data_IF_846010242893
#
_entry.id   IF_846010242893
#
_cell.length_a   1.000
_cell.length_b   1.000
_cell.length_c   1.000
_cell.angle_alpha   90.00
_cell.angle_beta   90.00
_cell.angle_gamma   90.00
#
_symmetry.space_group_name_H-M   'P 1'
#
loop_
_entity.id
_entity.type
_entity.pdbx_description
1 polymer ?
#
# COMPACT_ATOMS: atom_id res chain seq x y z
N UNK A 1 7.27 1.90 32.47
CA UNK A 1 5.74 1.88 32.81
C UNK A 1 5.59 1.81 31.16
N UNK A 2 4.40 0.78 31.61
CA UNK A 2 3.72 0.23 30.12
C UNK A 2 3.42 1.44 29.52
N UNK A 3 3.66 2.04 28.51
CA UNK A 3 2.58 3.41 27.72
C UNK A 3 1.52 2.21 27.46
N UNK A 4 0.44 3.04 27.84
CA UNK A 4 -0.80 2.52 27.32
C UNK A 4 -1.12 2.09 25.73
N UNK A 5 -1.59 1.37 25.33
CA UNK A 5 -1.70 1.15 23.71
C UNK A 5 -2.10 1.84 22.75
N UNK A 6 -1.85 3.09 22.57
CA UNK A 6 -2.66 4.07 21.78
C UNK A 6 -3.37 3.34 21.15
N UNK A 7 -4.78 3.46 21.10
CA UNK A 7 -6.04 3.02 20.12
C UNK A 7 -6.19 3.88 18.86
N UNK A 8 -5.13 4.27 18.10
CA UNK A 8 -5.66 5.20 16.69
C UNK A 8 -6.08 4.20 15.50
N UNK A 9 -7.22 5.10 15.13
CA UNK A 9 -7.60 4.52 13.26
C UNK A 9 -6.31 4.67 12.60
N UNK A 10 -6.25 3.84 11.46
CA UNK A 10 -5.11 4.15 10.19
C UNK A 10 -5.50 5.58 9.91
N UNK A 11 -6.25 5.73 9.94
CA UNK A 11 -7.01 7.51 8.95
C UNK A 11 -6.32 8.28 10.26
N UNK A 12 -6.75 8.50 11.75
CA UNK A 12 -5.95 8.75 12.54
C UNK A 12 -4.48 8.77 12.62
N UNK A 13 -3.46 7.57 12.61
CA UNK A 13 -2.65 7.44 12.71
C UNK A 13 -1.53 7.95 11.04
N UNK A 14 -2.52 8.36 9.83
CA UNK A 14 -2.18 8.99 8.98
C UNK A 14 -2.10 10.50 9.10
N UNK A 15 -3.30 11.10 9.70
CA UNK A 15 -2.99 12.33 9.95
C UNK A 15 -2.26 12.79 11.15
N UNK A 16 -1.70 12.03 11.98
CA UNK A 16 -0.91 11.97 12.70
C UNK A 16 0.70 12.16 12.29
N UNK A 17 1.09 11.09 11.02
CA UNK A 17 2.07 11.43 10.67
C UNK A 17 2.23 12.02 9.58
N UNK A 18 1.27 12.53 8.69
CA UNK A 18 1.40 13.91 7.89
C UNK A 18 2.00 14.69 8.86
N UNK A 19 1.18 15.58 9.75
CA UNK A 19 1.02 16.65 10.74
C UNK A 19 2.56 16.50 11.54
N UNK A 20 3.09 15.87 12.01
CA UNK A 20 4.67 15.72 12.54
C UNK A 20 5.71 16.15 10.86
N UNK A 21 5.35 15.25 9.95
CA UNK A 21 6.15 15.66 8.63
C UNK A 21 5.99 16.97 8.57
N UNK A 22 4.46 18.16 8.61
CA UNK A 22 4.73 19.57 8.52
C UNK A 22 5.21 20.48 9.63
N UNK A 23 5.23 19.79 10.78
CA UNK A 23 6.07 20.17 11.79
C UNK A 23 7.47 20.33 11.77
N UNK A 24 8.13 19.15 11.18
CA UNK A 24 9.70 19.01 10.50
C UNK A 24 9.97 19.57 9.37
N UNK A 25 9.02 19.88 8.48
CA UNK A 25 9.33 21.03 7.43
C UNK A 25 8.66 21.79 6.94
N UNK A 26 8.56 22.79 6.72
CA UNK A 26 7.79 23.44 6.45
C UNK A 26 7.29 23.67 4.81
N UNK A 27 8.25 23.29 4.09
CA UNK A 27 8.02 22.85 2.47
C UNK A 27 6.56 21.51 2.37
N UNK A 28 6.59 20.94 3.60
CA UNK A 28 5.48 19.87 3.33
C UNK A 28 3.66 20.78 3.41
N UNK A 29 3.42 20.37 2.36
CA UNK A 29 1.79 20.84 2.16
C UNK A 29 0.77 19.21 1.94
N UNK A 30 -0.25 19.54 2.15
CA UNK A 30 -1.44 18.75 2.07
C UNK A 30 -2.48 19.51 0.52
N UNK A 31 -2.74 18.68 -0.48
CA UNK A 31 -3.54 19.40 -1.45
C UNK A 31 -4.82 18.62 -1.87
N UNK A 32 -5.97 18.53 -2.49
CA UNK A 32 -6.84 17.67 -2.95
C UNK A 32 -8.18 18.17 -2.78
N UNK A 33 -9.34 17.20 -3.09
CA UNK A 33 -10.95 17.74 -3.02
C UNK A 33 -10.76 17.56 -1.50
N UNK A 34 -11.75 17.98 -0.42
CA UNK A 34 -12.12 18.48 0.82
C UNK A 34 -11.13 17.74 2.02
N UNK A 35 -10.25 18.08 1.45
CA UNK A 35 -8.32 17.68 2.22
C UNK A 35 -8.54 18.85 3.53
N UNK A 36 -9.22 20.05 3.45
CA UNK A 36 -8.71 20.96 4.63
C UNK A 36 -9.78 20.67 5.29
N UNK A 37 -11.40 21.35 5.14
CA UNK A 37 -12.38 21.56 5.99
C UNK A 37 -12.92 20.20 6.49
N UNK A 38 -13.24 19.53 5.76
CA UNK A 38 -13.97 17.90 5.82
C UNK A 38 -12.63 17.23 6.88
N UNK A 39 -11.50 17.41 6.26
CA UNK A 39 -10.32 16.36 6.74
C UNK A 39 -9.98 15.21 5.83
N UNK A 40 -10.24 14.92 4.53
CA UNK A 40 -10.79 14.29 3.98
C UNK A 40 -11.88 12.78 3.93
N UNK A 41 -12.17 12.39 2.78
CA UNK A 41 -13.28 11.53 3.04
C UNK A 41 -13.50 10.58 3.89
N UNK A 42 -12.20 9.74 4.45
CA UNK A 42 -11.35 9.13 5.51
C UNK A 42 -11.15 9.34 6.86
N UNK A 43 -11.41 10.58 6.92
CA UNK A 43 -10.86 11.65 7.92
C UNK A 43 -9.38 11.59 8.30
N UNK A 44 -8.33 11.35 6.89
CA UNK A 44 -7.03 10.51 6.70
C UNK A 44 -5.89 12.50 7.04
N UNK A 45 -6.74 13.43 6.96
CA UNK A 45 -6.50 14.68 7.01
C UNK A 45 -7.07 15.46 8.26
N UNK A 46 -7.89 15.16 8.62
CA UNK A 46 -9.02 15.51 9.50
C UNK A 46 -7.87 16.72 10.91
N UNK A 47 -8.15 17.65 11.23
CA UNK A 47 -7.25 18.93 11.86
C UNK A 47 -5.99 19.84 11.59
N UNK A 48 -5.67 18.75 10.52
CA UNK A 48 -4.70 19.49 10.01
C UNK A 48 -4.74 21.05 9.23
N UNK A 49 -5.64 21.63 8.62
CA UNK A 49 -5.88 23.04 8.28
C UNK A 49 -6.29 23.61 9.42
N UNK A 50 -6.80 23.34 10.35
CA UNK A 50 -6.68 24.13 11.94
C UNK A 50 -5.55 24.07 12.45
N UNK A 51 -4.41 23.49 12.27
CA UNK A 51 -3.36 23.36 13.18
C UNK A 51 -2.25 24.22 11.89
N UNK A 52 -2.01 24.26 10.37
CA UNK A 52 -1.22 24.57 9.56
C UNK A 52 -2.10 26.00 8.64
N UNK A 53 -2.95 26.01 8.97
CA UNK A 53 -3.44 26.89 8.02
C UNK A 53 -4.27 26.67 6.80
N UNK A 54 -4.75 27.28 5.96
CA UNK A 54 -5.45 26.43 4.30
C UNK A 54 -4.10 27.09 3.30
N UNK A 55 -3.07 27.52 3.61
CA UNK A 55 -1.98 27.68 2.72
C UNK A 55 -0.90 26.72 2.47
N UNK A 56 -1.12 26.25 3.78
CA UNK A 56 -0.28 24.31 3.85
C UNK A 56 -1.24 23.21 3.70
N UNK A 57 -2.42 23.55 4.27
CA UNK A 57 -3.33 22.01 3.86
C UNK A 57 -4.80 22.81 2.99
N UNK A 58 -4.90 22.78 1.44
CA UNK A 58 -5.74 23.49 0.60
C UNK A 58 -6.26 22.42 0.28
N UNK A 59 -7.90 22.77 -0.04
CA UNK A 59 -8.88 22.29 -0.99
C UNK A 59 -9.19 22.45 -2.54
N UNK A 60 -8.99 21.96 -2.62
CA UNK A 60 -9.18 21.96 -4.58
C UNK A 60 -10.73 22.21 -4.81
N UNK A 61 -11.09 22.51 -5.66
CA UNK A 61 -11.78 21.73 -7.19
C UNK A 61 -11.90 20.72 -7.46
N UNK A 62 -12.83 20.25 -8.22
CA UNK A 62 -13.25 18.96 -8.66
C UNK A 62 -12.20 19.22 -9.92
N UNK A 63 -11.11 18.49 -9.76
CA UNK A 63 -9.93 18.92 -10.93
C UNK A 63 -8.72 17.86 -11.23
N UNK A 64 -8.75 16.42 -11.09
CA UNK A 64 -7.20 16.07 -10.64
C UNK A 64 -6.69 16.29 -11.35
N UNK A 65 -6.34 16.85 -12.68
CA UNK A 65 -5.64 16.52 -13.68
C UNK A 65 -5.01 18.18 -13.32
N UNK A 66 -5.85 18.72 -12.78
CA UNK A 66 -5.10 20.33 -12.84
C UNK A 66 -4.47 20.56 -11.31
N UNK A 67 -4.97 19.58 -9.93
CA UNK A 67 -4.15 19.98 -8.85
C UNK A 67 -2.68 18.63 -8.71
N UNK A 68 -3.28 17.88 -9.52
CA UNK A 68 -1.89 16.68 -9.77
C UNK A 68 -0.83 17.37 -10.65
N UNK A 69 -1.08 18.21 -11.81
CA UNK A 69 -0.15 19.08 -12.57
C UNK A 69 0.44 19.78 -11.82
N UNK A 70 -0.20 20.98 -10.29
CA UNK A 70 -0.02 21.58 -9.94
C UNK A 70 0.97 21.20 -8.72
N UNK A 71 0.79 20.02 -8.36
CA UNK A 71 1.99 19.15 -7.33
C UNK A 71 3.03 19.03 -7.81
N UNK A 72 3.18 18.66 -9.32
CA UNK A 72 3.93 18.28 -9.75
C UNK A 72 5.30 19.77 -9.66
N UNK A 73 4.15 20.74 -10.30
CA UNK A 73 4.85 21.94 -10.16
C UNK A 73 5.59 22.72 -8.65
N UNK A 74 4.88 22.50 -7.91
CA UNK A 74 5.35 22.60 -6.16
C UNK A 74 6.22 22.18 -5.93
N UNK A 75 6.14 20.52 -6.19
CA UNK A 75 7.13 20.29 -5.89
C UNK A 75 8.47 20.71 -6.62
N UNK A 76 8.69 20.65 -8.01
CA UNK A 76 9.57 21.13 -8.97
C UNK A 76 10.10 22.71 -8.35
N UNK A 77 9.41 23.56 -7.73
CA UNK A 77 9.63 24.90 -6.86
C UNK A 77 10.20 24.55 -5.74
N UNK A 78 10.28 23.29 -5.01
CA UNK A 78 11.23 22.94 -4.09
C UNK A 78 10.01 22.65 -2.14
N UNK A 79 8.72 22.93 -3.13
CA UNK A 79 7.54 22.54 -2.03
C UNK A 79 7.87 20.61 -1.47
N UNK A 80 7.15 20.19 -0.87
CA UNK A 80 7.08 18.75 -0.87
C UNK A 80 5.19 18.47 -0.72
N UNK A 81 4.12 18.67 -1.63
CA UNK A 81 3.39 18.31 -1.98
C UNK A 81 2.80 16.83 -1.49
N UNK A 82 1.30 16.36 -0.66
CA UNK A 82 1.10 15.42 -0.69
C UNK A 82 -0.21 15.65 -1.45
N UNK A 83 -0.99 15.00 -2.52
CA UNK A 83 -1.69 15.68 -3.00
C UNK A 83 -2.43 14.27 -2.99
N UNK A 84 -4.13 14.07 -2.30
CA UNK A 84 -4.69 13.31 -2.17
C UNK A 84 -5.43 13.26 -2.97
N UNK A 85 -5.46 11.98 -4.30
CA UNK A 85 -6.59 11.83 -5.03
C UNK A 85 -7.88 10.48 -4.44
N UNK A 86 -8.68 10.81 -4.11
CA UNK A 86 -9.82 10.45 -3.33
C UNK A 86 -9.80 8.90 -3.65
N UNK A 87 -9.56 8.67 -4.35
CA UNK A 87 -9.70 6.56 -4.91
C UNK A 87 -8.79 6.81 -5.93
N UNK A 88 -8.16 5.43 -6.46
CA UNK A 88 -7.57 4.98 -6.86
C UNK A 88 -7.96 4.80 -8.26
N UNK A 89 -8.87 4.42 -8.38
CA UNK A 89 -9.64 4.51 -9.73
C UNK A 89 -10.16 6.02 -10.50
N UNK A 90 -9.66 6.88 -10.14
CA UNK A 90 -9.74 8.28 -10.41
C UNK A 90 -8.35 8.59 -11.00
N UNK A 91 -7.85 8.03 -10.82
CA UNK A 91 -5.99 8.19 -10.91
C UNK A 91 -5.87 8.46 -12.79
N UNK A 92 -7.30 7.59 -13.66
CA UNK A 92 -7.41 7.73 -14.92
C UNK A 92 -7.39 9.19 -15.42
N UNK A 93 -8.22 10.39 -14.67
CA UNK A 93 -8.29 11.31 -15.03
C UNK A 93 -7.53 11.96 -15.07
N UNK A 94 -6.17 12.22 -14.05
CA UNK A 94 -4.89 12.64 -13.98
C UNK A 94 -3.76 11.89 -14.55
N UNK A 95 -3.98 10.93 -15.45
CA UNK A 95 -3.14 9.62 -15.46
C UNK A 95 -1.63 10.35 -16.65
N UNK A 96 -1.84 11.31 -17.14
CA UNK A 96 -1.41 11.98 -17.78
C UNK A 96 0.11 13.04 -17.07
N UNK A 97 -0.28 13.64 -15.74
CA UNK A 97 0.67 14.14 -15.15
C UNK A 97 1.33 13.08 -13.93
N UNK A 98 0.44 12.36 -13.80
CA UNK A 98 1.29 10.91 -13.06
C UNK A 98 2.54 10.54 -14.41
N UNK A 99 2.02 9.88 -14.94
CA UNK A 99 2.84 8.92 -16.56
C UNK A 99 3.86 10.10 -16.74
N UNK A 100 4.03 10.93 -17.03
CA UNK A 100 4.91 11.97 -17.92
C UNK A 100 5.20 13.06 -17.42
N UNK A 101 4.77 13.88 -16.38
CA UNK A 101 5.29 14.73 -15.47
C UNK A 101 5.54 14.34 -14.54
N UNK A 102 5.45 13.57 -13.57
CA UNK A 102 5.74 13.40 -12.15
C UNK A 102 6.85 12.52 -12.40
N UNK A 103 6.59 11.23 -13.14
CA UNK A 103 7.38 10.05 -13.06
C UNK A 103 8.93 10.40 -13.93
N UNK A 104 8.86 11.15 -15.17
CA UNK A 104 9.55 11.33 -15.93
C UNK A 104 10.78 12.55 -15.61
N UNK A 105 10.02 13.62 -15.39
CA UNK A 105 10.76 14.84 -15.45
C UNK A 105 12.04 14.73 -15.08
N UNK A 106 12.27 14.23 -13.49
CA UNK A 106 13.49 13.92 -13.06
C UNK A 106 14.57 13.28 -13.95
N UNK A 107 14.15 12.36 -14.87
CA UNK A 107 15.00 11.75 -16.08
C UNK A 107 15.23 12.58 -16.86
N UNK A 108 14.19 13.51 -17.38
CA UNK A 108 14.49 13.99 -18.95
C UNK A 108 15.26 15.39 -18.55
N UNK A 109 15.29 16.12 -17.50
CA UNK A 109 15.84 16.65 -16.76
C UNK A 109 17.88 16.38 -16.33
N UNK A 110 17.90 15.66 -16.90
CA UNK A 110 19.46 15.02 -16.04
C UNK A 110 19.45 14.65 -14.95
N UNK A 111 18.27 15.13 -14.01
CA UNK A 111 18.37 14.79 -12.72
C UNK A 111 18.74 16.36 -11.33
N UNK A 112 18.87 17.10 -12.51
CA UNK A 112 19.01 18.74 -12.00
C UNK A 112 17.64 19.30 -11.39
N UNK A 113 16.09 18.36 -11.91
CA UNK A 113 14.58 18.52 -11.51
C UNK A 113 14.61 17.16 -10.55
N UNK A 114 14.02 17.42 -9.29
CA UNK A 114 13.82 16.50 -8.08
C UNK A 114 12.12 16.65 -7.98
N UNK A 115 11.19 15.92 -8.27
CA UNK A 115 9.87 15.88 -8.11
C UNK A 115 9.32 14.93 -6.62
N UNK A 116 10.12 15.81 -5.37
CA UNK A 116 9.35 15.11 -3.67
C UNK A 116 7.96 15.03 -3.78
N UNK A 117 7.27 14.16 -4.51
CA UNK A 117 5.63 14.62 -4.51
C UNK A 117 4.81 13.08 -4.02
N UNK A 118 3.91 13.27 -2.89
CA UNK A 118 3.70 12.01 -2.54
C UNK A 118 1.83 12.40 -3.16
N UNK A 119 1.45 11.43 -4.32
CA UNK A 119 0.17 11.25 -4.28
C UNK A 119 -0.25 9.57 -3.52
N UNK A 120 -1.20 10.23 -2.54
CA UNK A 120 -1.87 9.93 -1.23
C UNK A 120 -3.74 9.50 -1.64
N UNK A 121 -3.76 7.90 -1.86
CA UNK A 121 -5.12 7.61 -2.44
C UNK A 121 -5.84 6.03 -1.47
N UNK A 122 -6.59 6.23 -1.61
CA UNK A 122 -7.78 5.10 -1.73
C UNK A 122 -7.89 3.81 -2.60
N UNK A 123 -7.25 2.67 -2.37
CA UNK A 123 -7.27 1.52 -2.84
C UNK A 123 -8.62 0.12 -2.43
N UNK A 124 -9.15 -0.85 -2.88
CA UNK A 124 -9.94 -2.09 -2.45
C UNK A 124 -10.72 -1.89 -1.89
N UNK A 125 -11.52 -3.07 -1.85
CA UNK A 125 -13.09 -3.34 -1.74
C UNK A 125 -13.93 -3.16 -0.74
N UNK A 126 -14.80 -2.99 -0.66
CA UNK A 126 -15.95 -2.17 0.19
C UNK A 126 -17.34 -1.98 0.22
N UNK A 127 -17.66 -2.78 -1.60
CA UNK A 127 -18.79 -3.04 -1.99
C UNK A 127 -19.27 -1.65 -2.73
N UNK A 128 -18.33 -1.18 -2.94
CA UNK A 128 -17.96 0.22 -3.77
C UNK A 128 -18.18 0.03 -5.47
N UNK A 129 -18.64 -1.13 -6.18
CA UNK A 129 -18.67 -1.50 -7.67
C UNK A 129 -17.38 -1.33 -8.32
N UNK A 130 -17.24 -1.48 -9.56
CA UNK A 130 -16.46 -1.82 -10.79
C UNK A 130 -15.75 -0.15 -10.36
N UNK A 131 -15.81 1.11 -9.94
CA UNK A 131 -15.01 2.05 -10.21
C UNK A 131 -14.70 2.79 -9.30
N UNK A 132 -14.83 2.16 -7.89
CA UNK A 132 -14.39 2.55 -6.74
C UNK A 132 -13.89 1.48 -5.93
N UNK A 133 -13.20 0.16 -6.41
CA UNK A 133 -13.00 -0.83 -5.62
C UNK A 133 -11.43 -1.44 -6.13
N UNK A 134 -11.03 -0.94 -7.30
CA UNK A 134 -9.83 -1.63 -7.85
C UNK A 134 -8.16 -1.02 -6.72
N UNK A 135 -7.35 -1.95 -7.01
CA UNK A 135 -6.10 -1.56 -5.87
C UNK A 135 -5.16 -1.01 -6.88
N UNK A 136 -4.74 -1.37 -8.44
CA UNK A 136 -4.32 -0.64 -9.56
C UNK A 136 -2.70 -0.08 -9.34
N UNK A 137 -1.97 -1.30 -8.30
CA UNK A 137 -0.51 -0.89 -7.65
C UNK A 137 0.12 -1.75 -8.82
N UNK A 138 0.05 -2.36 -9.25
CA UNK A 138 0.68 -2.57 -10.95
C UNK A 138 0.74 -1.79 -11.94
N UNK A 139 -0.74 -1.16 -12.20
CA UNK A 139 -0.56 0.25 -13.18
C UNK A 139 0.76 1.56 -12.78
N UNK A 140 0.90 1.60 -11.85
CA UNK A 140 2.04 2.27 -11.23
C UNK A 140 3.22 1.78 -11.05
N UNK A 141 2.94 0.94 -10.80
CA UNK A 141 4.95 -0.30 -10.81
C UNK A 141 5.41 -0.65 -12.54
N UNK A 142 4.37 -0.33 -12.86
CA UNK A 142 4.99 -0.29 -14.45
C UNK A 142 5.62 0.72 -15.19
N UNK A 143 5.31 2.06 -14.12
CA UNK A 143 5.74 3.26 -14.33
C UNK A 143 7.45 3.62 -14.05
N UNK A 144 8.31 3.67 -14.44
CA UNK A 144 9.64 3.86 -14.29
C UNK A 144 9.76 5.34 -13.71
N UNK A 145 10.71 5.55 -12.54
CA UNK A 145 10.92 6.71 -11.98
C UNK A 145 9.67 7.00 -10.41
N UNK A 146 9.02 5.76 -10.20
CA UNK A 146 8.30 6.26 -9.05
C UNK A 146 8.06 4.78 -7.87
N UNK A 147 8.18 5.53 -6.63
CA UNK A 147 7.90 4.16 -5.91
C UNK A 147 6.35 4.09 -5.68
N UNK A 148 6.11 3.04 -4.80
CA UNK A 148 4.60 2.19 -4.81
C UNK A 148 4.52 1.99 -3.59
N UNK A 149 3.79 1.88 -2.58
CA UNK A 149 3.69 1.94 -0.93
C UNK A 149 2.36 1.70 -0.80
N UNK A 150 1.80 0.47 -0.12
CA UNK A 150 0.92 -0.11 0.15
C UNK A 150 1.08 -0.92 1.44
N UNK A 151 0.99 0.02 2.59
CA UNK A 151 1.35 -0.45 4.28
C UNK A 151 -0.23 -1.29 4.61
N UNK A 152 -0.06 -2.46 5.81
CA UNK A 152 -1.02 -2.95 6.29
C UNK A 152 -1.30 -2.61 7.30
N UNK A 153 -0.44 -2.16 8.58
CA UNK A 153 -0.66 -2.14 10.01
C UNK A 153 -0.51 -0.34 10.01
N UNK A 154 -1.47 0.00 11.48
CA UNK A 154 -1.01 1.28 11.66
C UNK A 154 0.51 1.41 11.75
N UNK A 155 1.18 0.83 12.46
CA UNK A 155 2.45 1.05 12.28
C UNK A 155 3.50 1.38 11.26
N UNK A 156 2.75 0.72 10.37
CA UNK A 156 3.83 0.21 9.12
C UNK A 156 3.15 1.61 8.08
N UNK A 157 1.96 2.46 8.14
CA UNK A 157 1.32 3.47 7.98
C UNK A 157 1.73 4.86 8.33
N UNK A 158 2.53 4.46 9.50
CA UNK A 158 2.96 5.80 9.91
C UNK A 158 4.38 5.82 9.69
N UNK A 159 5.18 5.09 9.32
CA UNK A 159 6.64 4.65 9.13
C UNK A 159 6.60 4.49 7.50
N UNK A 160 6.18 4.53 6.94
CA UNK A 160 6.14 4.15 5.29
C UNK A 160 5.82 5.88 4.69
N UNK A 161 4.53 5.91 5.40
CA UNK A 161 4.31 7.53 5.03
C UNK A 161 5.15 8.83 5.32
N UNK A 162 5.71 8.46 6.80
CA UNK A 162 6.94 9.27 6.91
C UNK A 162 8.39 9.47 5.89
N UNK A 163 8.52 8.06 5.87
CA UNK A 163 9.30 7.47 4.58
C UNK A 163 9.30 8.26 3.29
N UNK A 164 8.08 8.08 2.55
CA UNK A 164 7.17 8.31 1.29
C UNK A 164 7.24 10.40 1.35
N UNK A 165 7.00 10.93 2.13
CA UNK A 165 7.16 12.56 2.34
C UNK A 165 8.19 12.84 2.35
N UNK A 166 9.45 12.19 2.75
CA UNK A 166 10.71 12.41 3.17
C UNK A 166 11.67 12.38 1.80
N UNK A 167 10.90 11.41 0.49
CA UNK A 167 12.09 11.22 -0.50
C UNK A 167 11.92 12.01 -1.29
N UNK A 168 12.58 12.19 -2.18
CA UNK A 168 13.09 12.76 -3.34
C UNK A 168 12.52 12.63 -4.19
N UNK A 169 12.05 11.29 -4.80
CA UNK A 169 11.72 10.56 -5.82
C UNK A 169 10.37 10.41 -5.04
N UNK A 170 9.63 10.72 -6.79
CA UNK A 170 7.80 10.51 -6.51
C UNK A 170 7.56 9.44 -5.94
N UNK A 171 6.64 9.19 -4.56
CA UNK A 171 5.85 8.45 -4.58
C UNK A 171 4.32 8.27 -4.29
N UNK A 172 3.46 6.87 -4.75
CA UNK A 172 2.20 6.44 -4.59
C UNK A 172 2.08 5.82 -3.40
N UNK A 173 1.47 6.48 -3.03
CA UNK A 173 0.95 5.87 -0.92
C UNK A 173 -0.76 5.62 -1.22
N UNK A 174 -0.85 3.85 -1.32
CA UNK A 174 -1.75 3.35 -1.43
C UNK A 174 -2.96 3.01 -0.06
N UNK A 175 -3.52 3.86 0.36
CA UNK A 175 -4.34 2.79 1.56
C UNK A 175 -5.16 2.04 1.30
N UNK A 176 -5.92 1.33 1.96
CA UNK A 176 -6.76 0.01 1.81
C UNK A 176 -7.96 0.56 2.51
N UNK A 177 -8.97 0.90 1.90
CA UNK A 177 -10.37 1.09 2.34
C UNK A 177 -10.77 0.56 3.71
N UNK A 178 -10.94 -0.84 3.38
CA UNK A 178 -11.20 -1.89 4.79
C UNK A 178 -10.44 -1.52 5.60
N UNK A 179 -9.34 -1.06 5.79
CA UNK A 179 -8.48 -0.93 7.49
C UNK A 179 -8.79 0.68 7.94
N UNK A 180 -9.29 1.50 7.13
CA UNK A 180 -9.26 3.23 7.70
C UNK A 180 -9.56 3.83 9.13
N UNK A 181 -10.59 2.84 8.92
CA UNK A 181 -11.30 2.81 10.21
C UNK A 181 -11.01 1.65 11.63
N UNK A 182 -10.16 0.77 11.04
CA UNK A 182 -10.22 -0.02 12.21
C UNK A 182 -8.77 0.58 13.39
N UNK A 183 -9.01 -0.04 14.19
CA UNK A 183 -8.63 0.47 15.45
C UNK A 183 -7.33 -0.35 15.49
N UNK A 184 -6.27 0.18 16.17
CA UNK A 184 -4.72 0.04 16.53
C UNK A 184 -4.90 -1.73 17.27
N UNK A 185 -6.04 -1.51 18.15
CA UNK A 185 -6.57 -2.50 19.01
C UNK A 185 -6.51 -4.13 18.63
N UNK A 186 -7.34 -3.60 17.02
CA UNK A 186 -7.64 -5.07 16.42
C UNK A 186 -7.43 -5.25 15.32
N UNK A 187 -5.66 -5.00 15.15
CA UNK A 187 -4.74 -5.45 14.11
C UNK A 187 -4.01 -7.05 14.98
N UNK A 188 -3.76 -7.99 13.82
CA UNK A 188 -3.14 -9.02 14.39
C UNK A 188 -1.46 -8.37 14.19
N UNK A 189 -1.18 -7.81 12.98
CA UNK A 189 0.25 -7.11 12.63
C UNK A 189 0.53 -5.67 13.25
N UNK A 190 0.78 -5.82 14.67
CA UNK A 190 1.22 -4.54 15.49
C UNK A 190 0.29 -3.56 15.24
N UNK A 191 -0.13 -3.36 15.36
CA UNK A 191 -1.51 -2.23 15.89
C UNK A 191 -0.69 -1.26 16.50
N UNK A 192 -0.02 -1.37 17.73
CA UNK A 192 0.70 -0.13 18.46
C UNK A 192 1.28 0.96 17.59
N UNK A 193 0.77 2.44 17.75
CA UNK A 193 2.01 2.85 17.23
C UNK A 193 2.38 4.43 18.31
N UNK A 194 3.95 3.93 18.11
CA UNK A 194 4.88 5.10 19.06
C UNK A 194 3.94 6.24 18.64
N UNK A 195 4.58 7.25 19.88
CA UNK A 195 4.70 8.95 19.30
C UNK A 195 5.49 9.41 19.21
N UNK A 196 6.43 9.25 18.86
CA UNK A 196 7.73 9.69 18.15
C UNK A 196 7.80 9.51 16.64
N UNK A 197 8.20 10.63 16.23
CA UNK A 197 8.80 10.19 14.65
C UNK A 197 9.65 9.61 14.08
N UNK A 198 9.49 8.35 13.61
CA UNK A 198 9.76 7.59 12.91
C UNK A 198 9.72 7.08 11.59
N UNK A 199 10.79 6.61 11.01
CA UNK A 199 10.51 6.10 9.23
C UNK A 199 10.74 4.63 8.65
N UNK A 200 9.84 4.41 8.11
CA UNK A 200 10.76 2.50 7.75
C UNK A 200 10.57 2.81 6.24
N UNK A 201 12.43 1.93 6.14
CA UNK A 201 12.87 2.15 4.88
C UNK A 201 12.13 2.07 3.63
N UNK A 202 11.57 2.49 2.66
CA UNK A 202 10.66 2.05 1.10
C UNK A 202 12.23 1.05 0.77
N UNK A 203 11.31 -0.33 0.31
CA UNK A 203 11.86 -1.65 -0.16
C UNK A 203 12.42 -2.38 0.69
N UNK A 204 11.64 -2.49 1.85
CA UNK A 204 11.77 -3.69 2.83
C UNK A 204 10.76 -4.34 3.09
N UNK A 205 10.61 -5.87 2.89
CA UNK A 205 9.02 -6.78 3.39
C UNK A 205 9.55 -6.75 4.85
N UNK A 206 8.31 -7.17 5.40
CA UNK A 206 8.38 -8.20 6.88
C UNK A 206 8.18 -9.26 7.14
N UNK A 207 8.59 -10.34 7.66
CA UNK A 207 7.97 -11.86 8.04
C UNK A 207 6.96 -11.32 9.31
N UNK A 208 6.04 -11.37 8.93
CA UNK A 208 5.01 -11.11 10.15
C UNK A 208 4.58 -12.19 11.08
N UNK A 209 5.09 -13.27 9.97
CA UNK A 209 4.58 -14.57 10.65
C UNK A 209 5.51 -15.36 10.18
N UNK A 210 6.24 -16.08 11.19
CA UNK A 210 7.33 -17.38 11.06
C UNK A 210 6.63 -18.29 10.62
N UNK A 211 7.10 -19.54 10.16
CA UNK A 211 6.67 -21.12 9.47
C UNK A 211 7.57 -21.89 8.42
N UNK A 212 7.20 -22.77 8.27
CA UNK A 212 7.87 -23.32 7.67
C UNK A 212 7.53 -24.40 6.42
N UNK A 213 6.36 -24.71 6.43
CA UNK A 213 5.37 -25.29 4.85
C UNK A 213 5.15 -24.78 4.00
N UNK A 214 4.90 -23.29 4.19
CA UNK A 214 4.41 -22.44 3.04
C UNK A 214 5.06 -20.81 3.07
N UNK A 215 5.58 -20.22 2.07
CA UNK A 215 5.55 -19.27 2.38
C UNK A 215 4.14 -18.34 1.66
N UNK A 216 3.80 -17.25 2.10
CA UNK A 216 2.42 -16.28 1.64
C UNK A 216 3.08 -14.92 1.74
N UNK A 217 3.02 -14.70 0.75
CA UNK A 217 3.67 -13.28 0.20
C UNK A 217 2.47 -12.03 -0.22
N UNK A 218 1.91 -11.62 0.83
CA UNK A 218 1.30 -10.08 0.35
C UNK A 218 1.70 -8.88 1.01
N UNK A 219 0.76 -7.88 0.60
CA UNK A 219 0.18 -6.53 0.95
C UNK A 219 -1.05 -6.01 1.18
N UNK A 220 -0.58 -4.97 2.21
CA UNK A 220 -2.03 -4.09 2.66
C UNK A 220 -3.05 -5.13 3.30
N UNK A 221 -4.37 -4.89 3.03
CA UNK A 221 -5.21 -5.71 3.42
C UNK A 221 -5.07 -7.32 3.81
N UNK A 222 -5.04 -7.66 2.30
CA UNK A 222 -4.86 -9.45 2.52
C UNK A 222 -3.37 -10.13 3.62
N UNK A 223 -2.24 -9.04 4.12
CA UNK A 223 -1.44 -9.59 5.32
C UNK A 223 -2.55 -9.45 6.73
N UNK A 224 -3.23 -8.90 6.56
CA UNK A 224 -4.51 -9.02 8.14
C UNK A 224 -5.18 -10.36 7.74
N UNK A 225 -6.01 -10.37 6.56
CA UNK A 225 -6.33 -11.60 6.36
C UNK A 225 -5.91 -13.09 6.24
N UNK A 226 -4.36 -12.99 5.84
CA UNK A 226 -3.76 -14.28 5.98
C UNK A 226 -3.41 -14.28 7.44
N UNK A 227 -3.35 -13.72 8.29
CA UNK A 227 -2.64 -13.65 9.76
C UNK A 227 -4.31 -14.16 10.65
N UNK A 228 -5.38 -13.92 9.83
CA UNK A 228 -6.46 -14.26 10.68
C UNK A 228 -6.62 -15.91 10.46
N UNK A 229 -6.19 -16.57 9.36
CA UNK A 229 -6.93 -17.86 8.90
C UNK A 229 -5.61 -18.22 9.72
N UNK A 230 -3.88 -18.43 9.84
CA UNK A 230 -3.18 -18.57 9.99
C UNK A 230 -3.12 -19.58 11.57
N UNK A 231 -3.88 -19.24 11.78
CA UNK A 231 -4.02 -19.93 13.14
C UNK A 231 -5.10 -21.38 13.24
N UNK A 232 -6.29 -21.30 12.35
CA UNK A 232 -6.52 -22.22 12.02
C UNK A 232 -6.20 -23.33 10.81
N UNK A 233 -5.01 -22.93 10.18
CA UNK A 233 -4.31 -23.61 9.05
C UNK A 233 -3.28 -24.32 9.58
N UNK A 234 -3.00 -23.64 11.03
CA UNK A 234 -2.04 -23.93 11.95
C UNK A 234 -2.19 -25.65 12.68
N UNK A 235 -3.46 -25.54 13.37
CA UNK A 235 -4.15 -26.49 13.85
C UNK A 235 -4.50 -27.93 12.77
N UNK A 236 -4.63 -27.84 11.55
CA UNK A 236 -4.40 -28.18 10.21
C UNK A 236 -3.30 -29.24 10.12
N UNK A 237 -2.56 -28.83 10.46
CA UNK A 237 -0.82 -28.58 10.40
C UNK A 237 -0.26 -28.42 9.25
N UNK A 238 -0.63 -27.00 8.81
CA UNK A 238 -0.10 -26.14 8.17
C UNK A 238 0.63 -25.03 8.88
N UNK A 239 2.21 -25.20 8.67
CA UNK A 239 2.96 -23.64 9.39
C UNK A 239 2.94 -22.48 8.17
N UNK A 240 2.00 -21.75 8.20
CA UNK A 240 2.12 -20.47 6.82
C UNK A 240 3.49 -19.82 7.45
N UNK A 241 4.10 -19.50 7.18
CA UNK A 241 5.12 -17.90 7.02
C UNK A 241 4.73 -17.26 5.59
N UNK A 242 4.10 -16.04 6.74
CA UNK A 242 3.46 -14.54 5.93
C UNK A 242 4.88 -13.70 5.60
N UNK A 243 4.96 -12.84 4.75
CA UNK A 243 5.75 -11.65 3.92
C UNK A 243 5.01 -10.54 3.51
N UNK A 244 5.09 -9.38 4.21
CA UNK A 244 4.09 -8.33 4.50
C UNK A 244 5.47 -7.77 3.12
N UNK A 245 5.05 -7.35 2.13
CA UNK A 245 5.97 -6.97 1.31
C UNK A 245 5.62 -5.13 1.62
N UNK A 246 4.59 -4.95 1.87
CA UNK A 246 4.54 -3.36 2.77
C UNK A 246 4.94 -2.20 1.27
N UNK A 247 5.88 -2.14 0.11
CA UNK A 247 6.12 -2.13 -1.15
C UNK A 247 5.66 -2.52 -2.04
N UNK A 248 5.76 -2.31 -3.54
CA UNK A 248 5.47 -2.86 -4.55
C UNK A 248 6.47 -2.40 -5.61
N UNK A 249 7.31 -0.93 -5.06
CA UNK A 249 8.29 -0.48 -6.05
C UNK A 249 8.65 0.22 -4.70
N UNK A 250 10.35 0.26 -4.24
CA UNK A 250 10.98 -1.23 -4.87
C UNK A 250 10.58 -2.10 -4.15
N UNK A 251 10.53 -3.57 -4.78
CA UNK A 251 9.87 -4.61 -4.79
C UNK A 251 11.36 -5.14 -3.65
N UNK A 252 10.80 -6.18 -2.38
CA UNK A 252 11.99 -6.48 -1.91
C UNK A 252 11.74 -8.40 -1.67
N UNK A 253 12.37 -8.62 -3.32
CA UNK A 253 12.02 -9.89 -3.72
C UNK A 253 12.85 -10.83 -2.88
N UNK A 254 14.16 -10.38 -2.34
CA UNK A 254 15.06 -10.96 -1.77
C UNK A 254 14.63 -11.75 -0.59
N UNK A 255 13.98 -10.94 0.44
CA UNK A 255 13.15 -11.67 1.63
C UNK A 255 12.15 -13.00 1.53
N UNK A 256 11.29 -12.22 0.23
CA UNK A 256 10.37 -13.09 0.12
C UNK A 256 11.46 -14.69 -0.82
N UNK A 257 12.76 -14.47 -1.02
CA UNK A 257 13.07 -15.62 -1.97
C UNK A 257 14.15 -16.30 -0.74
N UNK A 258 14.03 -15.51 0.46
CA UNK A 258 14.40 -16.49 1.73
C UNK A 258 13.97 -17.39 1.74
N UNK A 259 12.30 -16.34 2.48
CA UNK A 259 11.49 -17.35 2.75
C UNK A 259 11.01 -18.44 2.36
N UNK A 260 11.38 -18.80 0.76
CA UNK A 260 10.99 -19.76 -0.06
C UNK A 260 12.01 -20.67 -0.40
N UNK A 261 13.47 -20.15 -0.05
CA UNK A 261 13.90 -21.28 0.26
C UNK A 261 13.98 -21.83 1.58
N UNK A 262 13.70 -21.84 2.23
CA UNK A 262 13.23 -22.35 3.60
C UNK A 262 11.84 -23.28 3.49
N UNK A 263 10.88 -22.87 2.53
CA UNK A 263 9.62 -22.94 2.46
C UNK A 263 9.49 -24.10 1.26
N UNK A 264 10.30 -23.76 0.63
CA UNK A 264 9.78 -24.58 -1.03
C UNK A 264 9.05 -24.71 -2.04
N UNK A 265 8.00 -23.16 -0.94
CA UNK A 265 6.67 -23.21 -1.51
C UNK A 265 6.21 -21.49 -1.56
N UNK A 266 5.59 -21.29 -2.71
CA UNK A 266 5.30 -20.04 -3.02
C UNK A 266 3.74 -19.58 -2.77
N UNK A 267 2.79 -18.86 -2.07
CA UNK A 267 1.64 -18.42 -2.62
C UNK A 267 1.60 -16.92 -3.32
N UNK A 268 1.67 -16.04 -3.54
CA UNK A 268 1.19 -14.98 -3.54
C UNK A 268 0.13 -14.37 -3.89
N UNK A 269 -0.60 -13.56 -2.75
CA UNK A 269 -1.92 -13.31 -2.58
C UNK A 269 -1.57 -11.41 -2.94
N UNK A 270 -2.65 -11.20 -3.97
CA UNK A 270 -3.02 -9.80 -4.53
C UNK A 270 -4.43 -9.41 -4.69
N UNK A 271 -4.38 -8.30 -4.30
CA UNK A 271 -5.96 -7.63 -4.60
C UNK A 271 -5.80 -6.78 -6.14
N UNK A 272 -4.63 -6.50 -6.61
CA UNK A 272 -4.61 -6.39 -8.19
C UNK A 272 -5.45 -7.63 -9.10
N UNK A 273 -5.53 -7.38 -10.40
CA UNK A 273 -5.25 -8.28 -11.27
C UNK A 273 -4.43 -9.24 -11.40
N UNK A 274 -5.06 -10.75 -11.96
CA UNK A 274 -4.26 -11.96 -11.98
C UNK A 274 -3.28 -11.56 -13.53
N UNK A 275 -4.00 -11.29 -14.21
CA UNK A 275 -3.18 -10.84 -15.52
C UNK A 275 -2.30 -8.96 -15.11
N UNK A 276 -1.08 -9.43 -15.66
CA UNK A 276 -0.04 -7.86 -15.42
C UNK A 276 -0.05 -7.42 -14.31
N UNK A 277 -0.60 -8.33 -12.97
CA UNK A 277 -0.64 -7.87 -11.70
C UNK A 277 0.84 -8.26 -11.12
N UNK A 278 0.50 -7.68 -9.46
CA UNK A 278 1.91 -7.77 -8.70
C UNK A 278 2.58 -9.01 -8.98
N UNK A 279 1.62 -10.22 -8.81
CA UNK A 279 1.72 -11.33 -8.62
C UNK A 279 2.54 -12.55 -9.76
N UNK A 280 2.55 -11.86 -10.69
CA UNK A 280 3.46 -12.57 -11.58
C UNK A 280 4.72 -11.98 -11.54
N UNK A 281 5.14 -10.11 -11.40
CA UNK A 281 6.80 -10.09 -11.02
C UNK A 281 7.38 -11.10 -10.26
N UNK A 282 6.81 -10.77 -8.81
CA UNK A 282 7.55 -11.27 -7.58
C UNK A 282 7.34 -12.70 -7.77
N UNK A 283 6.92 -13.76 -8.40
CA UNK A 283 7.03 -14.98 -9.01
C UNK A 283 7.95 -14.98 -10.13
N UNK A 284 8.63 -14.33 -10.81
CA UNK A 284 9.34 -14.65 -11.60
C UNK A 284 10.59 -13.98 -11.09
N UNK A 285 10.64 -12.60 -10.28
CA UNK A 285 12.25 -12.66 -9.73
C UNK A 285 12.55 -13.53 -8.44
N UNK A 286 11.16 -14.03 -7.63
CA UNK A 286 11.76 -15.10 -6.50
C UNK A 286 12.35 -16.24 -7.54
N UNK A 287 12.00 -17.20 -8.79
CA UNK A 287 12.47 -18.03 -9.69
C UNK A 287 13.91 -17.75 -9.94
N UNK A 288 14.43 -16.27 -10.24
CA UNK A 288 15.36 -15.78 -10.61
C UNK A 288 16.63 -15.86 -9.85
N UNK A 289 15.89 -15.60 -8.42
CA UNK A 289 16.74 -15.32 -7.69
C UNK A 289 17.34 -16.86 -6.73
N UNK A 290 16.23 -17.79 -6.73
CA UNK A 290 16.56 -19.13 -6.35
C UNK A 290 17.10 -20.34 -7.44
N UNK A 291 16.80 -19.72 -8.76
CA UNK A 291 17.19 -20.77 -9.95
C UNK A 291 16.46 -22.15 -10.32
N UNK A 292 16.75 -22.76 -11.17
CA UNK A 292 15.92 -23.91 -11.56
C UNK A 292 15.78 -25.31 -9.92
N UNK A 293 14.68 -25.21 -9.59
CA UNK A 293 14.76 -26.65 -8.10
C UNK A 293 14.49 -25.68 -6.95
N UNK A 294 14.82 -24.30 -7.17
CA UNK A 294 14.56 -23.63 -5.77
C UNK A 294 12.95 -23.61 -5.21
N UNK A 295 12.40 -23.10 -5.94
CA UNK A 295 10.96 -23.22 -6.06
C UNK A 295 10.31 -24.57 -6.37
N UNK A 296 9.55 -25.04 -5.47
CA UNK A 296 8.75 -26.68 -5.58
C UNK A 296 7.71 -26.47 -6.52
N UNK A 297 6.90 -25.19 -5.59
CA UNK A 297 5.76 -25.05 -5.76
C UNK A 297 5.32 -23.29 -5.71
N UNK A 298 4.11 -23.16 -6.96
CA UNK A 298 3.80 -22.21 -6.51
C UNK A 298 2.19 -21.76 -7.20
N UNK A 299 1.47 -20.67 -6.61
CA UNK A 299 0.04 -20.44 -6.88
C UNK A 299 0.26 -19.03 -6.64
N UNK A 300 -0.65 -18.30 -7.19
CA UNK A 300 -0.98 -17.09 -7.40
C UNK A 300 -2.67 -16.81 -7.23
N UNK A 301 -3.11 -16.31 -6.28
CA UNK A 301 -4.43 -15.78 -5.96
C UNK A 301 -4.59 -14.50 -5.80
N UNK A 302 -5.03 -13.57 -6.90
CA UNK A 302 -5.61 -12.58 -7.35
C UNK A 302 -6.80 -12.60 -8.14
N UNK A 303 -7.03 -10.94 -8.18
CA UNK A 303 -8.79 -10.74 -8.91
C UNK A 303 -8.98 -11.40 -10.39
N UNK A 304 -9.45 -12.16 -10.89
CA UNK A 304 -9.79 -12.43 -12.05
C UNK A 304 -9.99 -11.35 -12.61
N UNK A 305 -10.08 -11.35 -14.07
CA UNK A 305 -9.89 -10.11 -15.05
C UNK A 305 -11.32 -10.06 -15.41
N UNK A 306 -11.73 -9.45 -14.15
CA UNK A 306 -13.37 -9.15 -14.03
C UNK A 306 -13.27 -8.02 -13.50
N UNK A 307 -14.16 -7.20 -14.00
CA UNK A 307 -15.02 -5.79 -13.45
C UNK A 307 -14.81 -6.11 -11.88
N UNK A 308 -14.87 -5.50 -10.89
CA UNK A 308 -15.02 -5.88 -9.47
C UNK A 308 -17.03 -5.70 -9.46
N UNK A 309 -17.51 -6.30 -8.62
CA UNK A 309 -18.70 -6.43 -9.04
C UNK A 309 -19.22 -5.32 -7.26
N UNK A 310 -20.69 -5.10 -8.07
CA UNK A 310 -21.29 -4.36 -7.13
C UNK A 310 -21.80 -5.12 -5.84
N UNK A 311 -22.30 -6.23 -6.13
CA UNK A 311 -23.15 -7.48 -5.31
C UNK A 311 -22.17 -7.59 -4.47
N UNK A 312 -22.41 -7.55 -2.91
CA UNK A 312 -21.04 -7.82 -2.00
C UNK A 312 -21.16 -9.33 -2.34
N UNK A 313 -21.84 -10.32 -2.58
CA UNK A 313 -21.68 -11.98 -2.30
C UNK A 313 -21.33 -11.97 -3.54
N UNK A 314 -20.97 -11.14 -4.76
CA UNK A 314 -20.20 -11.36 -6.24
C UNK A 314 -18.37 -10.83 -5.67
N UNK A 315 -18.45 -9.82 -5.08
CA UNK A 315 -17.20 -9.05 -4.68
C UNK A 315 -16.47 -9.99 -3.81
N UNK A 316 -17.04 -10.71 -2.49
CA UNK A 316 -16.82 -11.80 -1.95
C UNK A 316 -16.21 -12.98 -2.78
N UNK A 317 -17.00 -13.21 -3.81
CA UNK A 317 -16.40 -14.37 -4.60
C UNK A 317 -15.34 -14.17 -6.00
N UNK A 318 -15.01 -13.13 -5.95
CA UNK A 318 -13.63 -12.39 -6.88
C UNK A 318 -12.43 -11.99 -6.32
N UNK A 319 -12.59 -10.95 -5.16
CA UNK A 319 -11.72 -10.76 -3.85
C UNK A 319 -11.03 -11.51 -3.30
N UNK A 320 -9.67 -12.05 -3.44
CA UNK A 320 -8.81 -12.08 -2.11
C UNK A 320 -9.65 -12.02 -0.34
N UNK A 321 -9.84 -12.72 -0.01
CA UNK A 321 -10.59 -13.17 1.44
C UNK A 321 -10.37 -13.67 2.57
N UNK A 322 -10.11 -13.85 3.69
CA UNK A 322 -9.65 -14.84 4.59
C UNK A 322 -10.15 -16.59 3.80
N UNK A 323 -11.46 -17.02 3.42
CA UNK A 323 -11.75 -17.86 3.44
C UNK A 323 -11.30 -18.73 2.24
N UNK A 324 -10.99 -17.70 0.89
CA UNK A 324 -10.65 -18.06 -0.21
C UNK A 324 -8.89 -18.11 0.44
N UNK A 325 -8.45 -17.54 0.56
CA UNK A 325 -6.61 -17.53 1.35
C UNK A 325 -6.44 -18.98 1.11
N UNK A 326 -7.37 -19.13 2.51
CA UNK A 326 -7.34 -20.33 3.32
C UNK A 326 -7.50 -21.52 2.64
N UNK A 327 -8.10 -21.43 1.65
CA UNK A 327 -8.41 -22.61 0.65
C UNK A 327 -7.28 -22.65 -0.32
N UNK A 328 -6.93 -21.58 -0.92
CA UNK A 328 -5.50 -21.58 -1.57
C UNK A 328 -4.53 -22.30 -0.86
N UNK A 329 -4.20 -22.08 -0.18
CA UNK A 329 -3.37 -22.41 0.85
C UNK A 329 -3.30 -23.80 1.11
N UNK A 330 -4.73 -24.27 1.24
CA UNK A 330 -4.66 -25.85 1.56
C UNK A 330 -4.49 -26.53 0.38
N UNK A 331 -4.83 -26.20 -1.15
CA UNK A 331 -4.76 -26.43 -2.33
C UNK A 331 -3.36 -26.45 -2.26
N UNK A 332 -2.50 -25.52 -2.10
CA UNK A 332 -0.65 -25.71 -2.57
C UNK A 332 -0.11 -26.52 -1.45
N UNK A 333 -0.58 -27.20 -0.06
CA UNK A 333 -0.44 -27.36 0.53
C UNK A 333 -0.20 -29.20 0.47
N UNK A 334 -1.45 -29.22 -0.16
CA UNK A 334 -1.61 -30.71 -0.84
C UNK A 334 -1.42 -31.41 -1.75
N UNK A 335 -0.66 -30.57 -3.00
CA UNK A 335 0.29 -30.89 -3.95
C UNK A 335 1.56 -31.85 -3.11
N UNK A 336 1.79 -32.89 -3.66
CA UNK A 336 2.98 -33.81 -3.13
C UNK A 336 4.36 -33.33 -3.63
#
# INVERSE_FOLDING_TARGET
MSSAVRNLSISQTVAEAIGLEMERDENVMVMGEDVGKIGGVFGATRTLQKRFGDKRVRDTPISEMAFTGMGVGLAMAGLRPIVEIMFVDFIGVCLEQVYNAMAKIPYMSGGNVRVPMVIKTAGGCIGSAAQHSQCLWGLFAHLPGMKVVAPSSPFDHKGLLSAAIRSDDPVVYIEHKALLLKKAETFLNGGHVPEERYAIPLGKAKVVREGSDLTLATLSASVEYALEVSEDLAREGIDLEIVDLRTVVPLDSETVAASVSKTGRLLVVDEDYLSFGLSGELVTRVIEALGPGGLKQVARHAVPDVPIPAALSLEEAVVPGPASIAQAVRELAAVS
#
